data_IF_422957870944
#
_entry.id   IF_422957870944
#
_cell.length_a   1.000
_cell.length_b   1.000
_cell.length_c   1.000
_cell.angle_alpha   90.00
_cell.angle_beta   90.00
_cell.angle_gamma   90.00
#
_symmetry.space_group_name_H-M   'P 1'
#
loop_
_entity.id
_entity.type
_entity.pdbx_description
1 polymer ?
#
# COMPACT_ATOMS: atom_id res chain seq x y z
N UNK A 1 -14.31 -34.71 33.29
CA UNK A 1 -14.35 -33.08 33.36
C UNK A 1 -12.72 -33.28 32.17
N UNK A 2 -13.37 -32.79 31.21
CA UNK A 2 -12.81 -32.67 30.10
C UNK A 2 -12.43 -30.78 29.52
N UNK A 3 -11.15 -31.03 30.19
CA UNK A 3 -10.72 -29.18 29.76
C UNK A 3 -9.85 -29.56 28.42
N UNK A 4 -11.20 -28.49 27.80
CA UNK A 4 -10.72 -28.35 26.33
C UNK A 4 -9.68 -26.93 26.33
N UNK A 5 -8.61 -27.11 25.94
CA UNK A 5 -7.68 -25.86 26.05
C UNK A 5 -7.96 -25.40 24.55
N UNK A 6 -8.89 -24.06 24.47
CA UNK A 6 -9.20 -23.14 23.31
C UNK A 6 -7.77 -22.42 22.84
N UNK A 7 -6.97 -22.93 22.20
CA UNK A 7 -5.65 -22.12 21.60
C UNK A 7 -6.27 -20.88 20.75
N UNK A 8 -6.24 -19.82 21.55
CA UNK A 8 -6.93 -18.32 20.79
C UNK A 8 -6.00 -18.30 19.52
N UNK A 9 -6.37 -18.75 18.18
CA UNK A 9 -5.84 -18.58 17.07
C UNK A 9 -5.92 -16.81 16.82
N UNK A 10 -4.51 -16.27 16.41
CA UNK A 10 -4.25 -14.60 16.58
C UNK A 10 -5.14 -14.53 15.39
N UNK A 11 -6.61 -14.18 15.37
CA UNK A 11 -7.25 -13.46 14.03
C UNK A 11 -6.76 -12.41 14.03
N UNK A 12 -6.02 -11.84 12.82
CA UNK A 12 -5.42 -11.23 12.01
C UNK A 12 -6.57 -9.88 11.80
N UNK A 13 -6.55 -9.36 13.09
CA UNK A 13 -7.42 -8.13 13.01
C UNK A 13 -7.58 -7.38 11.74
N UNK A 14 -7.99 -6.66 11.00
CA UNK A 14 -8.21 -5.51 10.44
C UNK A 14 -6.79 -4.55 10.64
N UNK A 15 -5.82 -3.84 10.07
CA UNK A 15 -5.03 -3.11 9.89
C UNK A 15 -5.69 -1.90 9.50
N UNK A 16 -5.67 -0.72 10.02
CA UNK A 16 -6.34 0.58 9.84
C UNK A 16 -5.51 0.69 8.30
N UNK A 17 -6.22 1.38 6.61
CA UNK A 17 -5.42 1.79 5.44
C UNK A 17 -4.36 2.38 5.40
N UNK A 18 -3.35 2.34 5.25
CA UNK A 18 -2.06 3.01 4.79
C UNK A 18 -2.40 3.35 3.53
N UNK A 19 -2.79 3.43 2.88
CA UNK A 19 -2.93 4.19 1.67
C UNK A 19 -4.17 4.02 1.15
N UNK A 20 -4.55 5.13 0.35
CA UNK A 20 -5.29 5.25 -1.22
C UNK A 20 -4.49 5.64 -2.28
N UNK A 21 -4.85 5.30 -3.43
CA UNK A 21 -3.76 5.53 -4.75
C UNK A 21 -4.93 5.46 -5.58
N UNK A 22 -5.04 6.10 -6.86
CA UNK A 22 -5.38 6.23 -8.15
C UNK A 22 -2.92 5.78 -8.57
N UNK A 23 -3.40 4.33 -9.44
CA UNK A 23 -2.12 3.97 -9.81
C UNK A 23 -1.93 4.35 -10.96
N UNK A 24 -1.05 5.02 -11.94
CA UNK A 24 -0.84 5.00 -13.24
C UNK A 24 0.15 4.23 -13.89
N UNK A 25 1.35 3.56 -12.67
CA UNK A 25 2.21 2.81 -13.36
C UNK A 25 3.25 1.82 -12.22
N UNK A 26 3.46 0.85 -12.50
CA UNK A 26 3.76 -0.15 -11.66
C UNK A 26 5.16 -0.68 -11.95
N UNK A 27 6.75 -0.60 -11.81
CA UNK A 27 7.51 -0.82 -12.06
C UNK A 27 8.49 -1.94 -10.83
N UNK A 28 8.22 -3.41 -11.57
CA UNK A 28 9.10 -4.56 -10.46
C UNK A 28 10.27 -4.24 -11.28
N UNK A 29 11.36 -4.10 -10.32
CA UNK A 29 12.51 -3.79 -10.69
C UNK A 29 13.48 -5.44 -10.40
N UNK A 30 14.01 -5.83 -11.64
CA UNK A 30 14.78 -7.55 -11.14
C UNK A 30 16.23 -6.87 -11.02
N UNK A 31 16.45 -8.05 -10.42
CA UNK A 31 17.85 -7.56 -9.36
C UNK A 31 19.37 -8.53 -9.76
N UNK A 32 20.31 -8.24 -10.60
CA UNK A 32 21.74 -8.71 -10.55
C UNK A 32 22.10 -8.01 -9.14
N UNK A 33 22.02 -6.82 -8.95
CA UNK A 33 22.75 -5.73 -8.06
C UNK A 33 22.03 -5.16 -7.08
N UNK A 34 20.57 -5.32 -7.07
CA UNK A 34 20.10 -4.76 -5.71
C UNK A 34 19.41 -5.69 -4.78
N UNK A 35 19.19 -5.22 -4.03
CA UNK A 35 18.62 -5.35 -2.28
C UNK A 35 17.31 -6.83 -2.75
N UNK A 36 16.86 -7.20 -1.99
CA UNK A 36 15.73 -8.34 -2.37
C UNK A 36 14.25 -7.99 -2.37
N UNK A 37 14.21 -8.03 -3.95
CA UNK A 37 12.97 -7.17 -4.78
C UNK A 37 12.83 -6.54 -4.01
N UNK A 38 12.44 -5.20 -5.19
CA UNK A 38 11.73 -3.78 -4.94
C UNK A 38 10.49 -2.94 -6.10
N UNK A 39 9.69 -2.82 -5.61
CA UNK A 39 8.84 -2.14 -6.87
C UNK A 39 8.60 -0.13 -7.00
N UNK A 40 8.13 0.19 -7.36
CA UNK A 40 7.81 1.96 -7.65
C UNK A 40 6.31 1.64 -8.15
N UNK A 41 5.54 2.20 -7.19
CA UNK A 41 4.44 2.25 -7.75
C UNK A 41 4.04 3.68 -8.15
N UNK A 42 3.48 4.43 -8.96
CA UNK A 42 3.64 5.49 -9.55
C UNK A 42 2.29 5.70 -9.38
N UNK A 43 1.81 7.15 -9.00
CA UNK A 43 -0.14 7.81 -8.96
C UNK A 43 -0.22 9.20 -8.45
N UNK A 44 -1.51 8.89 -7.89
CA UNK A 44 -1.77 10.22 -6.67
C UNK A 44 -1.85 8.95 -5.60
N UNK A 45 -1.28 9.88 -4.54
CA UNK A 45 -1.66 9.14 -3.19
C UNK A 45 -2.16 9.73 -2.04
N UNK A 46 -3.32 8.84 -1.07
CA UNK A 46 -3.43 9.62 0.33
C UNK A 46 -3.15 9.11 1.06
N UNK A 47 -1.93 9.22 1.91
CA UNK A 47 -1.30 8.38 3.02
C UNK A 47 -1.83 9.30 3.94
N UNK A 48 -2.61 7.85 4.87
CA UNK A 48 -2.55 7.55 6.13
C UNK A 48 -1.28 8.97 7.06
N UNK A 49 -1.70 9.26 8.05
CA UNK A 49 -1.16 10.20 9.00
C UNK A 49 -0.52 9.26 10.27
N UNK A 50 1.03 9.37 10.80
CA UNK A 50 1.80 8.92 11.67
C UNK A 50 0.82 8.82 12.61
N UNK A 51 -0.06 7.26 13.15
CA UNK A 51 -0.05 7.67 14.76
C UNK A 51 -2.24 8.01 14.69
N UNK A 52 -2.35 8.63 13.56
CA UNK A 52 -3.85 8.69 13.50
C UNK A 52 -4.47 8.13 12.13
N UNK A 53 -4.77 7.16 12.44
CA UNK A 53 -5.42 5.99 11.13
C UNK A 53 -6.65 6.81 10.78
N UNK A 54 -7.33 7.95 11.25
CA UNK A 54 -8.80 8.56 10.66
C UNK A 54 -8.33 9.71 9.54
N UNK A 55 -7.25 10.05 9.92
CA UNK A 55 -6.74 11.71 8.88
C UNK A 55 -5.80 10.40 8.09
N UNK A 56 -5.28 11.58 6.85
CA UNK A 56 -4.98 11.12 5.56
C UNK A 56 -4.10 12.38 5.35
N UNK A 57 -2.21 12.37 4.82
CA UNK A 57 -2.05 12.95 3.98
C UNK A 57 -2.99 13.95 2.70
N UNK A 58 -2.52 15.36 2.78
CA UNK A 58 -3.22 15.71 0.63
C UNK A 58 -2.98 14.69 -0.20
N UNK A 59 -3.88 14.45 -1.01
CA UNK A 59 -3.31 13.75 -2.22
C UNK A 59 -1.88 14.29 -3.27
N UNK A 60 -1.59 13.44 -3.47
CA UNK A 60 0.25 14.27 -3.60
C UNK A 60 0.44 13.31 -4.77
N UNK A 61 0.99 13.27 -5.98
CA UNK A 61 1.37 12.80 -7.09
C UNK A 61 2.66 12.56 -7.26
N UNK A 62 3.23 11.27 -7.18
CA UNK A 62 4.64 10.80 -7.15
C UNK A 62 4.76 9.45 -7.16
N UNK A 63 5.70 8.90 -6.57
CA UNK A 63 5.75 7.49 -6.49
C UNK A 63 6.28 6.96 -4.63
N UNK A 64 5.53 5.77 -4.67
CA UNK A 64 5.94 4.51 -3.74
C UNK A 64 7.19 4.06 -3.86
N UNK A 65 7.92 4.06 -3.08
CA UNK A 65 9.37 2.77 -3.52
C UNK A 65 9.23 1.82 -2.13
N UNK A 66 9.18 0.59 -2.46
CA UNK A 66 9.12 -0.77 -1.55
C UNK A 66 10.18 -1.09 -1.87
N UNK A 67 10.85 -2.25 -0.63
CA UNK A 67 10.84 -3.41 -0.30
C UNK A 67 10.47 -4.66 -0.51
N UNK A 68 10.60 -5.68 -0.53
CA UNK A 68 9.59 -7.10 -0.24
C UNK A 68 9.42 -7.08 1.35
N UNK A 69 8.85 -7.42 2.15
CA UNK A 69 8.62 -7.75 3.68
C UNK A 69 9.54 -8.23 4.18
N UNK A 70 9.87 -8.32 5.40
CA UNK A 70 11.02 -9.32 6.64
C UNK A 70 10.06 -10.35 6.37
N UNK A 71 9.04 -10.17 7.05
CA UNK A 71 8.24 -11.09 7.67
C UNK A 71 7.97 -12.30 6.68
N UNK A 72 8.16 -13.59 7.42
CA UNK A 72 8.65 -15.06 6.91
C UNK A 72 7.68 -15.47 6.06
N UNK A 73 7.00 -15.66 4.85
CA UNK A 73 5.54 -16.10 4.44
C UNK A 73 5.11 -15.04 3.91
N UNK A 74 5.32 -13.41 3.83
CA UNK A 74 4.62 -12.60 3.52
C UNK A 74 5.05 -11.81 2.14
N UNK A 75 6.37 -12.33 1.66
CA UNK A 75 7.04 -12.37 0.27
C UNK A 75 6.11 -12.26 -1.27
N UNK A 76 5.12 -13.61 -0.50
CA UNK A 76 5.04 -14.17 -1.67
C UNK A 76 3.94 -13.67 -2.15
N UNK A 77 2.59 -12.76 -0.87
CA UNK A 77 1.70 -12.08 -1.16
C UNK A 77 2.02 -10.59 -1.89
N UNK A 78 3.23 -10.42 -1.00
CA UNK A 78 4.01 -9.18 -1.33
C UNK A 78 4.17 -9.11 -2.84
N UNK A 79 4.40 -10.24 -4.01
CA UNK A 79 4.69 -9.88 -4.93
C UNK A 79 3.16 -10.44 -5.88
N UNK A 80 2.45 -11.15 -5.19
CA UNK A 80 1.01 -10.93 -5.46
C UNK A 80 -0.05 -9.64 -5.46
N UNK A 81 -0.44 -8.60 -4.44
CA UNK A 81 -0.35 -7.37 -4.57
C UNK A 81 0.37 -6.84 -5.42
N UNK A 82 1.57 -6.73 -5.68
CA UNK A 82 2.41 -6.03 -6.67
C UNK A 82 1.72 -5.75 -7.98
N UNK A 83 0.92 -7.47 -8.36
CA UNK A 83 0.75 -7.83 -9.94
C UNK A 83 -0.58 -6.86 -9.77
N UNK A 84 -1.01 -7.25 -8.54
CA UNK A 84 -2.73 -6.58 -8.41
C UNK A 84 -2.69 -5.47 -9.25
N UNK A 85 -1.58 -4.47 -8.19
CA UNK A 85 -1.29 -3.01 -8.77
C UNK A 85 -1.24 -2.36 -10.26
N UNK A 86 -0.72 -3.74 -10.82
CA UNK A 86 0.01 -3.51 -11.81
C UNK A 86 -0.99 -3.47 -12.87
N UNK A 87 -2.32 -4.41 -12.58
CA UNK A 87 -3.13 -5.08 -13.12
C UNK A 87 -4.31 -3.74 -13.54
N UNK A 88 -4.53 -2.81 -12.62
CA UNK A 88 -5.17 -2.14 -11.88
C UNK A 88 -4.55 -0.27 -12.44
N UNK A 89 -3.22 -0.55 -12.77
CA UNK A 89 -2.22 0.78 -13.36
C UNK A 89 -2.89 0.96 -14.25
N UNK A 90 -2.85 2.73 -14.60
CA UNK A 90 -3.41 3.16 -15.65
C UNK A 90 -4.99 3.19 -16.14
N UNK A 91 -5.54 2.34 -15.09
CA UNK A 91 -7.12 2.96 -14.99
C UNK A 91 -7.07 3.94 -13.90
N UNK A 92 -8.67 4.59 -13.46
CA UNK A 92 -9.22 5.53 -13.09
C UNK A 92 -9.45 4.90 -11.74
N UNK A 93 -9.24 3.53 -11.52
CA UNK A 93 -9.72 2.51 -10.02
C UNK A 93 -9.02 3.55 -9.32
N UNK A 94 -9.59 3.67 -7.74
CA UNK A 94 -8.85 4.22 -7.03
C UNK A 94 -9.02 2.34 -6.02
N UNK A 95 -7.56 2.30 -5.12
CA UNK A 95 -7.49 1.35 -4.58
C UNK A 95 -7.28 1.96 -3.09
N UNK A 96 -7.49 1.04 -2.30
CA UNK A 96 -6.47 0.95 -1.00
C UNK A 96 -5.76 -0.07 -0.47
N UNK A 97 -4.91 0.07 -0.02
CA UNK A 97 -3.51 -1.26 0.41
C UNK A 97 -2.36 -0.49 1.77
N UNK A 98 -2.03 -1.72 1.70
CA UNK A 98 -0.82 -1.45 3.27
C UNK A 98 -1.97 -1.19 4.36
N UNK A 99 -0.96 -1.60 5.77
CA UNK A 99 -1.58 -1.46 6.70
C UNK A 99 -1.01 -0.39 7.84
N UNK A 100 -1.24 0.83 8.27
CA UNK A 100 -0.79 1.92 9.35
C UNK A 100 -0.09 1.18 10.29
N UNK A 101 -0.36 -0.24 10.80
CA UNK A 101 0.10 -0.72 12.55
C UNK A 101 1.06 -0.98 11.90
N UNK A 102 2.04 -1.22 10.16
CA UNK A 102 3.59 -1.41 10.33
C UNK A 102 4.49 -0.28 9.35
N UNK A 103 3.51 0.99 9.51
CA UNK A 103 4.17 2.19 9.21
C UNK A 103 3.25 3.18 8.04
N UNK A 104 3.58 4.38 7.62
CA UNK A 104 3.05 4.71 6.56
C UNK A 104 4.37 4.92 5.56
N UNK A 105 4.21 5.01 4.00
CA UNK A 105 4.87 4.94 2.99
C UNK A 105 5.41 6.59 2.93
N UNK A 106 6.28 6.78 2.25
CA UNK A 106 6.75 8.04 1.66
C UNK A 106 6.30 8.19 0.08
N UNK A 107 5.40 9.59 -0.09
CA UNK A 107 5.53 9.55 -1.24
C UNK A 107 6.51 10.50 -1.77
N UNK A 108 7.75 10.20 -2.79
CA UNK A 108 8.71 10.62 -3.49
C UNK A 108 8.47 11.36 -4.46
N UNK A 109 8.83 12.16 -4.62
CA UNK A 109 8.65 13.14 -6.00
C UNK A 109 9.18 12.58 -7.51
N UNK A 110 9.02 12.33 -7.94
CA UNK A 110 8.77 11.85 -9.20
C UNK A 110 10.17 11.86 -10.30
N UNK A 111 10.83 12.88 -9.56
CA UNK A 111 12.51 13.51 -10.13
C UNK A 111 13.20 12.90 -8.96
N UNK A 112 13.13 12.43 -8.21
CA UNK A 112 14.17 11.67 -6.94
C UNK A 112 14.32 10.39 -7.04
N UNK A 113 15.52 10.07 -7.07
CA UNK A 113 16.50 9.19 -7.26
C UNK A 113 15.78 7.82 -6.13
N UNK A 114 15.20 6.64 -6.75
CA UNK A 114 14.88 5.62 -5.52
C UNK A 114 15.83 5.17 -4.38
N UNK A 115 15.81 5.23 -3.91
CA UNK A 115 16.83 4.97 -2.46
C UNK A 115 15.76 4.47 -1.23
N UNK A 116 16.39 3.78 -0.19
CA UNK A 116 16.15 3.83 0.77
C UNK A 116 14.56 3.51 0.70
N UNK A 117 14.12 2.47 0.42
CA UNK A 117 12.66 1.69 0.40
C UNK A 117 12.50 1.22 1.72
N UNK A 118 10.93 1.86 1.55
CA UNK A 118 10.02 1.57 2.77
C UNK A 118 9.67 -0.05 2.88
N UNK A 119 9.40 -0.42 3.80
CA UNK A 119 9.29 -1.79 3.90
C UNK A 119 7.93 -1.93 3.33
N UNK A 120 7.29 -2.65 2.55
CA UNK A 120 5.84 -2.91 2.56
C UNK A 120 4.87 -4.11 2.93
N UNK A 121 4.21 -3.10 3.28
CA UNK A 121 2.99 -3.70 4.58
C UNK A 121 2.08 -4.61 3.76
N UNK A 122 1.41 -5.62 4.46
CA UNK A 122 0.52 -6.50 4.04
C UNK A 122 -1.10 -6.09 5.26
N UNK A 123 -1.95 -6.48 4.66
CA UNK A 123 -3.71 -6.18 4.89
C UNK A 123 -4.65 -7.02 4.33
N UNK A 124 -5.53 -6.43 3.73
CA UNK A 124 -6.38 -7.08 3.54
C UNK A 124 -6.22 -7.19 2.00
N UNK A 125 -5.00 -7.75 1.35
CA UNK A 125 -4.91 -7.33 0.00
C UNK A 125 -5.50 -5.89 -0.85
N UNK A 126 -5.20 -5.65 -1.83
CA UNK A 126 -5.43 -4.49 -2.82
C UNK A 126 -7.20 -4.50 -2.51
N UNK A 127 -7.58 -3.59 -2.09
CA UNK A 127 -9.17 -3.22 -2.31
C UNK A 127 -9.51 -1.96 -3.49
N UNK A 128 -10.28 -2.51 -4.43
CA UNK A 128 -11.04 -1.55 -5.29
C UNK A 128 -11.78 -1.09 -4.45
N UNK A 129 -11.83 0.00 -4.36
CA UNK A 129 -13.12 1.51 -4.16
C UNK A 129 -13.94 1.70 -5.26
N UNK A 130 -15.06 1.48 -4.85
CA UNK A 130 -16.12 1.59 -5.67
C UNK A 130 -17.41 2.67 -5.75
N UNK A 131 -17.96 3.33 -6.06
CA UNK A 131 -18.74 4.64 -5.71
C UNK A 131 -17.77 5.81 -5.46
N UNK A 132 -18.86 6.62 -4.81
CA UNK A 132 -18.33 8.16 -4.55
C UNK A 132 -18.79 7.81 -3.15
N UNK A 133 -17.31 7.67 -2.58
CA UNK A 133 -17.95 7.79 -0.98
C UNK A 133 -17.86 8.45 -0.37
N UNK A 134 -17.72 9.77 -0.52
CA UNK A 134 -17.47 10.37 0.33
C UNK A 134 -16.51 10.76 1.33
N UNK A 135 -15.69 9.79 1.65
CA UNK A 135 -14.81 9.69 2.11
C UNK A 135 -13.77 10.42 1.72
N UNK A 136 -12.77 11.36 2.05
CA UNK A 136 -11.83 12.14 2.27
C UNK A 136 -10.32 12.39 1.55
N UNK A 137 -9.83 10.77 1.91
CA UNK A 137 -8.92 10.39 1.03
C UNK A 137 -9.20 9.96 -0.19
N UNK A 138 -10.10 9.53 -0.44
CA UNK A 138 -11.06 9.08 -2.01
C UNK A 138 -11.58 10.52 -2.46
N UNK A 139 -11.86 11.19 -1.71
CA UNK A 139 -12.34 12.70 -2.52
C UNK A 139 -11.14 13.08 -2.95
N UNK A 140 -10.53 13.46 -2.63
CA UNK A 140 -8.91 13.72 -2.30
C UNK A 140 -8.15 13.64 -3.77
N UNK A 141 -8.38 12.09 -3.75
CA UNK A 141 -7.94 11.90 -5.35
C UNK A 141 -8.40 12.21 -6.33
N UNK A 142 -9.61 11.83 -6.05
CA UNK A 142 -10.29 12.39 -7.07
C UNK A 142 -10.63 13.63 -7.76
N UNK A 143 -10.37 14.70 -6.73
CA UNK A 143 -10.41 15.61 -7.23
C UNK A 143 -8.63 16.30 -7.33
N UNK A 144 -7.46 15.25 -7.54
CA UNK A 144 -6.35 16.32 -7.57
C UNK A 144 -6.63 16.07 -9.31
N UNK A 145 -6.12 17.57 -9.51
CA UNK A 145 -5.39 17.62 -10.84
C UNK A 145 -4.61 18.05 -11.11
N UNK A 146 -4.05 17.09 -12.18
CA UNK A 146 -2.79 17.29 -12.35
C UNK A 146 -1.71 18.50 -12.52
#
# INVERSE_FOLDING_TARGET
MIVAVTGAVAVHASGPIAVYARVDKVVIEPNADAAPGTVQIWGVFSVAKPKNANDFLPASRGYLYYALPSMPGYRQVALQEWNDLKAVAGTNQIVAFGSQLYGTPTVRKGDERPQSPDEYSLNFGIRKISGQTGHAPVRAILDFKP
#
